data_IF_708502448782
#
_entry.id   IF_708502448782
#
_cell.length_a   1.000
_cell.length_b   1.000
_cell.length_c   1.000
_cell.angle_alpha   90.00
_cell.angle_beta   90.00
_cell.angle_gamma   90.00
#
_symmetry.space_group_name_H-M   'P 1'
#
loop_
_entity.id
_entity.type
_entity.pdbx_description
1 polymer ?
#
# COMPACT_ATOMS: atom_id res chain seq x y z
N UNK A 1 -8.81 -29.93 -11.33
CA UNK A 1 -7.74 -29.43 -10.32
C UNK A 1 -7.96 -28.14 -9.70
N UNK A 2 -7.81 -27.76 -8.75
CA UNK A 2 -8.02 -26.66 -7.96
C UNK A 2 -6.93 -25.55 -7.97
N UNK A 3 -7.19 -24.44 -8.37
CA UNK A 3 -6.02 -23.24 -8.81
C UNK A 3 -5.57 -23.04 -7.53
N UNK A 4 -4.13 -23.01 -7.68
CA UNK A 4 -3.91 -22.52 -6.66
C UNK A 4 -4.12 -20.94 -6.17
N UNK A 5 -4.43 -20.72 -5.21
CA UNK A 5 -4.66 -19.32 -4.17
C UNK A 5 -3.75 -18.55 -4.86
N UNK A 6 -3.99 -17.43 -5.49
CA UNK A 6 -2.96 -16.30 -5.75
C UNK A 6 -1.87 -15.92 -4.75
N UNK A 7 -0.96 -15.19 -4.83
CA UNK A 7 0.12 -14.69 -4.26
C UNK A 7 -0.60 -13.38 -3.89
N UNK A 8 -0.46 -13.30 -2.51
CA UNK A 8 -0.87 -11.15 -1.70
C UNK A 8 -0.25 -10.67 -1.62
N UNK A 9 0.26 -10.03 -2.56
CA UNK A 9 1.84 -8.52 -2.82
C UNK A 9 0.95 -7.56 -2.28
N UNK A 10 1.69 -7.15 -1.05
CA UNK A 10 2.04 -5.55 -0.59
C UNK A 10 2.45 -4.58 -1.36
N UNK A 11 1.95 -3.88 -1.63
CA UNK A 11 2.90 -2.72 -2.29
C UNK A 11 2.61 -1.58 -1.11
N UNK A 12 4.41 -1.06 -1.38
CA UNK A 12 4.11 0.40 -0.20
C UNK A 12 3.58 1.45 -1.04
N UNK A 13 3.11 2.91 -0.68
CA UNK A 13 2.34 3.84 -0.87
C UNK A 13 3.54 4.26 -1.41
N UNK A 14 3.65 5.64 -2.98
CA UNK A 14 4.04 7.09 -2.44
C UNK A 14 3.13 8.18 -1.97
N UNK A 15 4.06 8.77 -1.39
CA UNK A 15 3.52 9.89 -0.91
C UNK A 15 3.45 11.67 -1.42
N UNK A 16 2.47 11.86 -1.26
CA UNK A 16 2.51 13.26 -1.94
C UNK A 16 2.22 14.20 -1.06
N UNK A 17 3.14 15.12 -0.23
CA UNK A 17 3.05 15.68 0.66
C UNK A 17 2.60 17.24 0.69
N UNK A 18 2.71 17.62 -0.55
CA UNK A 18 1.60 19.10 -0.77
C UNK A 18 1.07 18.83 -2.54
N UNK A 19 -0.33 17.49 -2.01
CA UNK A 19 -0.86 18.07 -2.74
C UNK A 19 -1.44 19.23 -3.99
N UNK A 20 -2.08 19.12 -4.74
CA UNK A 20 -2.70 20.44 -5.62
C UNK A 20 -3.27 20.43 -4.88
N UNK A 21 -4.22 22.29 -4.79
CA UNK A 21 -4.59 22.63 -4.18
C UNK A 21 -6.51 22.73 -4.94
N UNK A 22 -6.50 22.12 -5.97
CA UNK A 22 -7.51 22.16 -6.89
C UNK A 22 -8.02 20.81 -6.89
N UNK A 23 -7.23 19.72 -5.40
CA UNK A 23 -7.50 18.28 -5.56
C UNK A 23 -8.08 18.54 -4.06
N UNK A 24 -8.52 19.23 -2.96
CA UNK A 24 -8.81 19.66 -1.76
C UNK A 24 -8.39 19.33 -0.78
N UNK A 25 -7.43 18.61 -0.85
CA UNK A 25 -6.51 18.10 0.13
C UNK A 25 -5.52 19.05 0.80
N UNK A 26 -6.39 20.24 1.27
CA UNK A 26 -5.32 20.96 2.03
C UNK A 26 -4.71 20.63 3.62
N UNK A 27 -3.83 20.62 3.67
CA UNK A 27 -2.97 20.49 4.64
C UNK A 27 -2.82 18.59 5.07
N UNK A 28 -3.14 17.76 3.89
CA UNK A 28 -3.48 16.69 4.85
C UNK A 28 -1.83 15.86 2.88
N UNK A 29 -1.53 14.77 3.77
CA UNK A 29 -0.67 14.04 2.32
C UNK A 29 -1.36 13.00 2.02
N UNK A 30 -0.86 12.71 0.70
CA UNK A 30 -2.00 11.78 0.28
C UNK A 30 -0.86 10.64 0.08
N UNK A 31 -1.93 9.07 0.41
CA UNK A 31 -0.66 8.22 -0.07
C UNK A 31 -1.54 7.27 -1.35
N UNK A 32 -0.72 6.96 -2.40
CA UNK A 32 -0.87 6.65 -3.87
C UNK A 32 -0.37 5.36 -4.41
N UNK A 33 -1.04 4.57 -5.28
CA UNK A 33 -0.25 3.74 -5.95
C UNK A 33 0.23 4.06 -7.37
N UNK A 34 1.29 3.70 -7.85
CA UNK A 34 1.25 3.70 -9.30
C UNK A 34 0.49 2.64 -10.53
N UNK A 35 -0.55 2.91 -11.16
CA UNK A 35 -1.22 1.78 -11.49
C UNK A 35 -0.49 1.49 -12.61
N UNK A 36 0.75 1.01 -12.92
CA UNK A 36 1.65 0.50 -13.79
C UNK A 36 1.88 -0.53 -12.89
N UNK A 37 2.39 -0.16 -11.58
CA UNK A 37 3.17 -1.16 -10.83
C UNK A 37 2.64 -2.23 -10.48
N UNK A 38 0.78 -1.65 -10.31
CA UNK A 38 0.11 -2.76 -9.61
C UNK A 38 -0.79 -3.54 -10.54
N UNK A 39 -0.57 -2.99 -11.87
CA UNK A 39 -0.71 -3.83 -13.18
C UNK A 39 0.22 -4.80 -13.30
N UNK A 40 1.40 -4.81 -13.27
CA UNK A 40 2.19 -5.58 -13.54
C UNK A 40 2.22 -6.69 -12.88
N UNK A 41 2.36 -5.96 -11.29
CA UNK A 41 2.09 -7.10 -10.51
C UNK A 41 1.02 -8.31 -10.71
N UNK A 42 -0.26 -7.52 -11.21
CA UNK A 42 -1.51 -7.95 -11.54
C UNK A 42 -1.57 -9.56 -12.52
N UNK A 43 -0.57 -8.68 -13.49
CA UNK A 43 -0.27 -9.63 -15.20
C UNK A 43 0.61 -10.61 -14.67
N UNK A 44 1.03 -10.78 -13.30
CA UNK A 44 1.44 -11.78 -13.31
C UNK A 44 0.23 -12.99 -12.36
N UNK A 45 -0.85 -12.97 -12.10
CA UNK A 45 -1.62 -13.79 -11.40
C UNK A 45 -1.59 -13.43 -10.07
N UNK A 46 -1.16 -12.41 -9.40
CA UNK A 46 -1.38 -11.98 -7.86
C UNK A 46 -2.27 -10.70 -7.87
N UNK A 47 -2.65 -10.95 -6.17
CA UNK A 47 -3.59 -10.09 -5.66
C UNK A 47 -2.50 -8.66 -5.02
N UNK A 48 -3.19 -7.38 -5.21
CA UNK A 48 -2.01 -6.30 -5.20
C UNK A 48 -2.60 -5.64 -3.56
N UNK A 49 -1.83 -5.82 -2.39
CA UNK A 49 -2.29 -4.89 -1.15
C UNK A 49 -1.87 -3.55 -0.81
N UNK A 50 -2.15 -2.56 -0.75
CA UNK A 50 -1.43 -1.18 -0.36
C UNK A 50 -1.20 -1.75 1.39
N UNK A 51 0.38 -1.22 1.12
CA UNK A 51 0.31 -1.60 2.80
C UNK A 51 0.50 0.07 3.15
N UNK A 52 -0.56 0.60 4.04
CA UNK A 52 -0.01 2.20 4.04
C UNK A 52 0.76 2.50 5.48
N UNK A 53 1.50 3.90 4.74
CA UNK A 53 2.65 4.24 5.71
C UNK A 53 1.43 4.83 6.63
N UNK A 54 2.30 4.63 8.12
CA UNK A 54 1.90 4.88 9.60
C UNK A 54 2.18 6.18 9.52
N UNK A 55 1.45 7.22 9.14
CA UNK A 55 1.70 8.82 9.66
C UNK A 55 0.81 8.54 10.78
N UNK A 56 2.20 9.66 12.05
CA UNK A 56 2.25 10.05 13.34
C UNK A 56 1.41 10.73 13.47
N UNK A 57 0.70 11.20 12.54
CA UNK A 57 -0.70 12.25 13.22
C UNK A 57 -1.77 11.18 13.29
N UNK A 58 -2.09 10.24 12.88
CA UNK A 58 -3.36 9.66 12.82
C UNK A 58 -3.20 9.06 13.78
N UNK A 59 -4.66 9.70 14.75
CA UNK A 59 -5.42 8.77 16.48
C UNK A 59 -5.27 6.96 15.83
N UNK A 60 -4.51 6.40 15.30
CA UNK A 60 -4.17 4.98 14.67
C UNK A 60 -3.20 5.53 16.06
N UNK A 61 -3.36 5.00 17.38
CA UNK A 61 -2.64 4.03 18.04
C UNK A 61 -1.65 2.85 17.75
N UNK A 62 -0.28 3.63 17.77
CA UNK A 62 0.56 3.19 16.99
C UNK A 62 0.57 1.57 17.68
N UNK A 63 -0.10 0.91 18.80
CA UNK A 63 -0.38 0.07 19.55
C UNK A 63 -1.45 -0.92 18.35
N UNK A 64 -1.99 -0.61 18.17
CA UNK A 64 -3.22 -1.68 17.50
C UNK A 64 -2.47 -2.09 15.85
N UNK A 65 -1.42 -1.75 15.49
CA UNK A 65 -0.79 -2.75 14.33
C UNK A 65 0.32 -2.90 14.18
N UNK A 66 0.55 -4.26 14.39
CA UNK A 66 2.18 -5.12 14.34
C UNK A 66 2.48 -5.29 13.36
N UNK A 67 3.87 -5.32 12.96
CA UNK A 67 4.24 -5.83 11.44
C UNK A 67 4.11 -6.85 11.35
N UNK A 68 4.00 -7.65 12.51
CA UNK A 68 4.05 -9.29 12.39
C UNK A 68 2.47 -9.75 11.98
N UNK A 69 1.65 -9.31 11.81
CA UNK A 69 0.12 -8.96 11.49
C UNK A 69 0.20 -9.23 9.16
N UNK A 70 1.49 -8.03 8.91
CA UNK A 70 1.41 -7.70 7.64
C UNK A 70 2.04 -9.14 7.23
N UNK A 71 3.27 -9.30 8.13
CA UNK A 71 4.03 -10.34 7.17
C UNK A 71 3.18 -11.73 7.35
N UNK A 72 2.12 -11.83 8.21
CA UNK A 72 1.39 -13.12 7.89
C UNK A 72 0.24 -12.89 6.97
N UNK A 73 -0.14 -12.39 6.92
CA UNK A 73 -1.20 -11.94 5.22
C UNK A 73 -0.46 -11.58 4.32
N UNK A 74 0.73 -11.00 3.33
CA UNK A 74 1.43 -10.89 2.69
C UNK A 74 2.46 -12.03 2.36
N UNK A 75 2.40 -12.51 1.10
CA UNK A 75 3.44 -13.68 0.35
C UNK A 75 5.11 -12.62 0.12
N UNK A 76 4.77 -11.10 -0.44
CA UNK A 76 5.81 -10.75 -0.38
C UNK A 76 5.39 -8.67 -0.58
N UNK A 77 6.39 -8.24 -0.59
CA UNK A 77 6.39 -6.58 -0.44
C UNK A 77 6.95 -6.04 -1.60
N UNK A 78 6.80 -5.17 -2.37
CA UNK A 78 7.39 -4.40 -3.20
C UNK A 78 7.27 -3.04 -2.77
N UNK A 79 8.94 -2.52 -2.39
CA UNK A 79 8.54 -1.19 -2.46
C UNK A 79 8.64 -0.51 -3.77
N UNK A 80 7.82 0.44 -4.30
CA UNK A 80 7.33 1.37 -5.13
C UNK A 80 8.22 2.82 -4.37
N UNK A 81 9.11 3.10 -5.67
CA UNK A 81 10.10 4.13 -5.81
C UNK A 81 9.20 5.47 -5.19
N UNK A 82 10.39 6.55 -4.68
CA UNK A 82 9.54 7.89 -3.98
C UNK A 82 9.57 9.18 -5.48
#
# INVERSE_FOLDING_TARGET
MTRPRPLRIGLSPRLMHNPPAELGFRGKSLQYLEQSVADWIMSQGALVFMVPTLVSSAEVRRAAVHVSDYVREIDALVLQGG
#
